data_IF_564524662383
#
_entry.id   IF_564524662383
#
_cell.length_a   1.000
_cell.length_b   1.000
_cell.length_c   1.000
_cell.angle_alpha   90.00
_cell.angle_beta   90.00
_cell.angle_gamma   90.00
#
_symmetry.space_group_name_H-M   'P 1'
#
loop_
_entity.id
_entity.type
_entity.pdbx_description
1 polymer ?
#
# COMPACT_ATOMS: atom_id res chain seq x y z
N UNK A 1 -11.11 16.11 -3.04
CA UNK A 1 -9.90 14.77 -3.77
C UNK A 1 -10.57 13.37 -3.51
N UNK A 2 -10.24 12.78 -5.03
CA UNK A 2 -10.65 11.30 -5.04
C UNK A 2 -10.50 10.33 -4.33
N UNK A 3 -10.80 9.76 -4.14
CA UNK A 3 -11.42 8.29 -2.91
C UNK A 3 -10.88 7.31 -3.44
N UNK A 4 -10.23 6.65 -3.21
CA UNK A 4 -9.55 5.05 -3.96
C UNK A 4 -9.66 4.05 -3.07
N UNK A 5 -10.46 3.79 -3.69
CA UNK A 5 -10.95 2.34 -3.21
C UNK A 5 -9.82 1.63 -2.54
N UNK A 6 -9.27 1.56 -1.22
CA UNK A 6 -7.84 0.38 -0.92
C UNK A 6 -8.23 -0.52 -0.14
N UNK A 7 -7.89 -1.88 0.01
CA UNK A 7 -7.54 -2.91 0.22
C UNK A 7 -6.65 -3.09 0.77
N UNK A 8 -5.97 -3.94 1.69
CA UNK A 8 -4.58 -4.31 2.25
C UNK A 8 -4.91 -5.93 2.55
N UNK A 9 -4.56 -6.85 1.91
CA UNK A 9 -4.97 -8.34 2.03
C UNK A 9 -4.17 -9.11 3.50
N UNK A 10 -4.89 -9.40 4.52
CA UNK A 10 -4.21 -9.51 5.76
C UNK A 10 -4.13 -8.56 6.81
N UNK A 11 -3.97 -9.20 8.26
CA UNK A 11 -3.36 -8.08 8.98
C UNK A 11 -2.36 -8.49 9.84
N UNK A 12 -1.55 -9.79 9.45
CA UNK A 12 -0.33 -9.91 10.16
C UNK A 12 0.42 -9.66 9.32
N UNK A 13 1.72 -9.63 10.36
CA UNK A 13 3.38 -9.04 9.90
C UNK A 13 3.60 -9.83 8.94
N UNK A 14 4.41 -9.77 8.05
CA UNK A 14 4.65 -10.52 6.91
C UNK A 14 4.40 -10.17 5.61
N UNK A 15 4.66 -11.41 4.48
CA UNK A 15 3.73 -10.70 3.40
C UNK A 15 2.36 -10.34 3.13
N UNK A 16 2.16 -9.50 2.75
CA UNK A 16 1.04 -8.36 2.30
C UNK A 16 0.46 -7.80 0.99
N UNK A 17 -0.59 -7.72 0.38
CA UNK A 17 -0.69 -7.32 -0.52
C UNK A 17 -1.73 -5.87 -0.73
N UNK A 18 -1.85 -4.96 -1.44
CA UNK A 18 -2.91 -4.16 -1.42
C UNK A 18 -3.11 -3.94 -2.64
N UNK A 19 -4.28 -4.03 -2.78
CA UNK A 19 -5.17 -3.28 -4.25
C UNK A 19 -5.69 -1.95 -4.37
N UNK A 20 -6.00 -1.50 -4.93
CA UNK A 20 -6.31 0.20 -5.28
C UNK A 20 -7.15 0.03 -6.39
N UNK A 21 -8.52 -0.04 -6.20
CA UNK A 21 -9.39 0.06 -7.23
C UNK A 21 -9.32 1.88 -8.00
N UNK A 22 -8.57 1.48 -9.05
CA UNK A 22 -7.96 3.04 -9.80
C UNK A 22 -7.53 2.85 -11.53
N UNK A 23 -7.99 3.37 -12.07
CA UNK A 23 -7.29 3.38 -13.70
C UNK A 23 -5.56 3.67 -13.67
N UNK A 24 -5.44 3.46 -12.77
CA UNK A 24 -3.74 3.96 -12.56
C UNK A 24 -3.19 2.69 -13.36
N UNK A 25 -1.62 2.62 -14.47
CA UNK A 25 -1.15 1.91 -14.93
C UNK A 25 0.06 1.46 -13.80
N UNK A 26 1.03 2.50 -13.08
CA UNK A 26 2.08 2.27 -12.36
C UNK A 26 1.72 3.37 -11.33
N UNK A 27 2.54 3.10 -10.46
CA UNK A 27 2.73 3.86 -9.26
C UNK A 27 3.69 2.87 -8.30
N UNK A 28 4.13 4.00 -7.14
CA UNK A 28 4.44 3.01 -5.88
C UNK A 28 3.25 3.16 -4.36
N UNK A 29 3.53 2.69 -3.99
CA UNK A 29 3.29 2.97 -2.74
C UNK A 29 4.09 2.59 -1.49
N UNK A 30 4.20 3.65 -0.54
CA UNK A 30 5.56 3.97 0.44
C UNK A 30 4.49 3.41 1.58
N UNK A 31 5.43 2.85 2.56
CA UNK A 31 4.62 2.45 3.98
C UNK A 31 5.98 3.16 5.30
N UNK A 32 5.62 4.21 5.97
CA UNK A 32 6.62 4.41 7.40
C UNK A 32 5.57 4.00 8.28
N UNK A 33 6.56 3.97 9.28
CA UNK A 33 6.28 3.87 11.01
C UNK A 33 7.49 3.85 11.43
N UNK A 34 7.05 4.44 12.81
CA UNK A 34 7.83 5.49 13.84
C UNK A 34 9.16 4.12 14.13
N UNK A 35 8.69 2.97 13.69
CA UNK A 35 9.63 2.13 14.54
C UNK A 35 10.67 1.87 13.31
N UNK A 36 10.07 2.05 12.06
CA UNK A 36 11.32 2.33 10.62
C UNK A 36 12.34 3.05 10.57
N UNK A 37 13.63 2.91 10.45
CA UNK A 37 14.97 4.07 9.82
C UNK A 37 14.42 4.03 8.46
N UNK A 38 14.19 4.22 7.50
CA UNK A 38 13.91 4.01 6.23
C UNK A 38 12.48 3.16 5.73
N UNK A 39 11.61 4.21 4.73
CA UNK A 39 10.81 4.10 4.06
C UNK A 39 10.27 2.74 3.34
N UNK A 40 9.76 1.78 4.07
CA UNK A 40 9.56 0.40 2.54
C UNK A 40 8.54 0.94 1.59
N UNK A 41 9.47 0.69 0.28
CA UNK A 41 8.46 1.04 -0.92
C UNK A 41 8.04 -0.32 -1.87
N UNK A 42 6.80 -0.26 -1.97
CA UNK A 42 6.80 -1.72 -2.97
C UNK A 42 5.75 -0.62 -4.40
N UNK A 43 6.21 -1.61 -5.76
CA UNK A 43 5.98 -1.05 -6.62
C UNK A 43 4.28 -1.37 -7.18
N UNK A 44 3.58 -0.65 -7.73
CA UNK A 44 2.14 -0.80 -8.36
C UNK A 44 2.74 -1.22 -9.67
N UNK A 45 1.50 -2.27 -10.02
CA UNK A 45 1.28 -2.63 -11.06
C UNK A 45 -0.16 -2.66 -11.42
N UNK A 46 -0.39 -1.98 -12.39
CA UNK A 46 -1.93 -1.78 -13.10
C UNK A 46 -2.25 -2.61 -14.19
N UNK A 47 -3.69 -2.66 -14.28
CA UNK A 47 -3.88 -3.16 -15.54
C UNK A 47 -5.85 -2.78 -15.90
N UNK A 48 -5.42 -0.95 -15.62
CA UNK A 48 -6.49 -0.08 -16.02
C UNK A 48 -7.76 -0.07 -15.74
N UNK A 49 -7.89 -1.40 -14.56
CA UNK A 49 -9.09 -1.12 -13.56
C UNK A 49 -8.87 -1.15 -11.97
N UNK A 50 -7.49 -1.97 -11.76
CA UNK A 50 -6.81 -2.10 -10.36
C UNK A 50 -5.71 -1.45 -10.51
N UNK A 51 -5.16 -1.19 -9.14
CA UNK A 51 -3.63 -1.18 -9.30
C UNK A 51 -3.12 -2.04 -7.95
N UNK A 52 -1.99 -3.03 -8.13
CA UNK A 52 -1.60 -3.83 -7.23
C UNK A 52 0.13 -4.18 -6.94
N UNK A 53 0.12 -3.80 -5.57
CA UNK A 53 1.60 -4.44 -4.97
C UNK A 53 1.52 -5.29 -3.98
N UNK A 54 2.82 -6.28 -4.03
CA UNK A 54 3.15 -7.15 -3.10
C UNK A 54 3.86 -6.97 -2.02
N UNK A 55 4.34 -7.01 -0.86
CA UNK A 55 5.90 -6.63 -0.13
C UNK A 55 5.34 -7.24 1.22
N UNK A 56 6.19 -6.84 2.16
CA UNK A 56 6.64 -7.33 3.35
C UNK A 56 6.55 -6.28 4.44
N UNK A 57 5.32 -6.36 4.58
CA UNK A 57 5.68 -5.33 7.07
C UNK A 57 6.14 -6.34 7.67
N UNK A 58 7.34 -6.15 8.24
CA UNK A 58 8.34 -6.79 9.11
C UNK A 58 8.03 -7.25 10.16
N UNK A 59 7.05 -6.13 10.79
CA UNK A 59 6.60 -6.51 12.35
C UNK A 59 5.24 -5.38 12.65
N UNK A 60 4.64 -6.25 13.62
CA UNK A 60 3.13 -5.32 14.13
C UNK A 60 2.87 -3.94 14.63
N UNK A 61 2.29 -3.27 14.55
CA UNK A 61 1.90 -1.67 15.19
C UNK A 61 1.18 -1.03 13.66
N UNK A 62 1.64 0.55 14.25
CA UNK A 62 0.78 1.07 13.08
C UNK A 62 1.44 1.73 12.08
N UNK A 63 1.15 1.68 11.00
CA UNK A 63 1.46 1.70 9.86
C UNK A 63 0.70 3.13 8.94
N UNK A 64 1.67 3.72 8.51
CA UNK A 64 1.14 4.81 7.26
C UNK A 64 1.43 4.38 6.05
N UNK A 65 0.60 4.42 5.13
CA UNK A 65 0.12 4.16 3.71
C UNK A 65 0.24 5.47 2.72
N UNK A 66 1.16 5.89 1.99
CA UNK A 66 1.09 6.63 0.94
C UNK A 66 1.37 6.26 -0.51
N UNK A 67 0.32 6.57 -1.71
CA UNK A 67 0.50 5.74 -2.43
C UNK A 67 0.77 7.11 -3.94
N UNK A 68 1.47 6.71 -4.66
CA UNK A 68 1.68 7.42 -5.83
C UNK A 68 1.13 7.01 -7.45
N UNK A 69 -0.48 7.12 -7.77
CA UNK A 69 -0.64 6.68 -8.68
C UNK A 69 -0.48 7.45 -10.45
N UNK A 70 0.37 7.06 -11.03
CA UNK A 70 0.10 7.25 -12.43
C UNK A 70 -0.96 6.71 -13.67
N UNK A 71 -1.75 7.35 -13.76
CA UNK A 71 -3.36 6.74 -14.41
C UNK A 71 -3.04 7.25 -16.26
N UNK A 72 -3.44 6.54 -16.86
CA UNK A 72 -3.31 6.51 -18.45
C UNK A 72 -4.02 7.74 -18.76
N UNK A 73 -4.52 8.85 -18.02
CA UNK A 73 -4.45 10.65 -18.43
C UNK A 73 -3.22 11.43 -18.36
N UNK A 74 -2.38 10.59 -17.73
CA UNK A 74 -1.37 11.46 -17.07
C UNK A 74 -1.37 12.07 -15.48
N UNK A 75 -2.62 11.81 -15.34
CA UNK A 75 -3.43 12.14 -14.14
C UNK A 75 -2.49 11.67 -12.55
N UNK A 76 -1.94 12.37 -11.91
CA UNK A 76 -1.77 11.75 -10.44
C UNK A 76 -2.20 11.86 -9.37
N UNK A 77 -2.21 10.80 -9.06
CA UNK A 77 -2.85 10.50 -7.48
C UNK A 77 -2.53 10.05 -6.50
N UNK A 78 -2.74 10.69 -5.30
CA UNK A 78 -1.95 10.16 -3.90
C UNK A 78 -3.14 9.83 -2.89
N UNK A 79 -3.59 8.63 -3.04
CA UNK A 79 -4.10 8.30 -1.83
C UNK A 79 -2.97 7.97 -0.45
N UNK A 80 -3.52 8.18 0.46
CA UNK A 80 -2.81 7.78 2.02
C UNK A 80 -3.78 7.33 3.34
N UNK A 81 -3.10 6.52 4.28
CA UNK A 81 -4.40 5.75 5.15
C UNK A 81 -3.55 5.37 5.87
N UNK A 82 -3.86 5.11 7.05
CA UNK A 82 -3.22 4.25 8.54
C UNK A 82 -3.95 2.71 8.29
N UNK A 83 -2.94 1.97 9.07
CA UNK A 83 -3.56 0.57 9.06
C UNK A 83 -2.60 0.16 10.47
N UNK A 84 -3.06 -0.58 11.09
CA UNK A 84 -2.99 -1.43 12.31
C UNK A 84 -2.15 -3.03 12.06
N UNK A 85 -1.21 -3.48 11.93
CA UNK A 85 -0.38 -4.47 11.79
C UNK A 85 -0.62 -5.33 13.03
N UNK A 86 -0.81 -6.33 12.84
CA UNK A 86 -0.89 -7.32 14.20
C UNK A 86 0.54 -8.60 13.98
N UNK A 87 0.86 -8.61 15.27
CA UNK A 87 1.89 -9.63 15.22
C UNK A 87 1.21 -11.15 14.75
N UNK A 88 2.46 -11.83 14.23
CA UNK A 88 2.06 -13.34 14.07
C UNK A 88 2.11 -14.12 15.40
N UNK A 89 0.86 -14.65 15.98
CA UNK A 89 0.75 -15.25 16.91
C UNK A 89 1.77 -16.71 16.94
N UNK A 90 2.73 -16.63 17.98
CA UNK A 90 3.34 -17.74 18.05
C UNK A 90 2.35 -19.05 18.82
N UNK A 91 2.06 -19.80 17.37
CA UNK A 91 1.70 -21.16 18.55
C UNK A 91 2.12 -22.10 19.26
#
# INVERSE_FOLDING_TARGET
MPRIATTLSGDIAGPLTVTMVSKARSGEVTWTSDALAEPIIWRLTGNGSAAKASGVLPFAGAWTMRAMLITSSSEMVMPSGQVTIRAQGSR
#
